data_IF_208875634278
#
_entry.id   IF_208875634278
#
_cell.length_a   1.000
_cell.length_b   1.000
_cell.length_c   1.000
_cell.angle_alpha   90.00
_cell.angle_beta   90.00
_cell.angle_gamma   90.00
#
_symmetry.space_group_name_H-M   'P 1'
#
loop_
_entity.id
_entity.type
_entity.pdbx_description
1 polymer ?
#
# COMPACT_ATOMS: atom_id res chain seq x y z
N UNK A 1 -1.19 22.41 56.75
CA UNK A 1 -2.02 20.99 55.16
C UNK A 1 -2.28 22.15 54.40
N UNK A 2 -1.60 22.67 53.25
CA UNK A 2 -2.03 22.65 51.67
C UNK A 2 -1.84 21.54 51.01
N UNK A 3 -3.13 21.35 50.34
CA UNK A 3 -3.79 20.33 49.63
C UNK A 3 -3.10 20.92 48.07
N UNK A 4 -2.02 20.00 47.74
CA UNK A 4 -2.34 20.24 45.73
C UNK A 4 -3.32 20.13 45.11
N UNK A 5 -3.10 21.73 44.75
CA UNK A 5 -4.29 21.86 43.44
C UNK A 5 -4.32 21.01 42.23
N UNK A 6 -5.00 20.18 41.83
CA UNK A 6 -4.57 19.30 40.40
C UNK A 6 -4.96 20.65 39.48
N UNK A 7 -3.81 20.48 38.77
CA UNK A 7 -3.96 21.44 37.32
C UNK A 7 -4.89 20.39 36.55
N UNK A 8 -5.90 20.32 36.37
CA UNK A 8 -6.44 19.70 35.05
C UNK A 8 -6.13 20.09 33.47
N UNK A 9 -4.76 19.66 32.73
CA UNK A 9 -4.63 20.01 31.58
C UNK A 9 -5.86 19.93 30.77
N UNK A 10 -6.80 20.98 30.62
CA UNK A 10 -7.84 21.42 29.62
C UNK A 10 -6.76 20.81 28.34
N UNK A 11 -7.15 20.13 27.55
CA UNK A 11 -6.62 20.13 25.85
C UNK A 11 -7.34 20.62 25.38
N UNK A 12 -6.79 22.00 24.70
CA UNK A 12 -7.51 22.86 23.41
C UNK A 12 -8.32 21.55 22.91
N UNK A 13 -9.41 21.86 22.16
CA UNK A 13 -10.12 21.71 21.02
C UNK A 13 -9.11 21.73 19.93
N UNK A 14 -8.59 19.79 19.67
CA UNK A 14 -7.94 20.12 18.43
C UNK A 14 -8.58 20.60 16.94
N UNK A 15 -8.36 21.60 16.83
CA UNK A 15 -8.03 22.76 15.70
C UNK A 15 -8.01 21.65 14.23
N UNK A 16 -8.94 21.27 14.03
CA UNK A 16 -8.78 20.40 13.22
C UNK A 16 -8.66 20.77 11.65
N UNK A 17 -7.84 20.68 10.72
CA UNK A 17 -7.49 21.15 9.97
C UNK A 17 -8.99 21.13 8.53
N UNK A 18 -8.92 22.03 7.47
CA UNK A 18 -9.97 22.33 6.83
C UNK A 18 -10.39 20.87 6.17
N UNK A 19 -9.29 20.18 5.62
CA UNK A 19 -9.28 18.46 4.91
C UNK A 19 -9.43 17.53 6.04
N UNK A 20 -9.43 17.81 7.29
CA UNK A 20 -9.93 17.10 8.24
C UNK A 20 -11.36 17.34 8.74
N UNK A 21 -11.94 18.44 8.73
CA UNK A 21 -12.84 18.54 9.03
C UNK A 21 -14.06 18.01 7.95
N UNK A 22 -13.71 18.31 6.44
CA UNK A 22 -14.75 18.11 5.23
C UNK A 22 -14.54 16.39 5.28
N UNK A 23 -13.46 15.69 5.80
CA UNK A 23 -13.26 14.18 6.13
C UNK A 23 -14.37 13.88 7.31
N UNK A 24 -14.52 14.76 8.63
CA UNK A 24 -15.65 14.38 10.00
C UNK A 24 -16.74 14.28 9.16
N UNK A 25 -17.37 15.63 8.26
CA UNK A 25 -18.27 15.93 7.59
C UNK A 25 -19.12 14.73 6.85
N UNK A 26 -17.99 14.45 5.89
CA UNK A 26 -18.25 13.08 5.51
C UNK A 26 -18.64 11.74 6.23
N UNK A 27 -18.10 11.96 6.72
CA UNK A 27 -18.20 10.47 8.09
C UNK A 27 -19.57 10.94 8.86
N UNK A 28 -19.45 11.65 9.03
CA UNK A 28 -20.99 12.23 9.72
C UNK A 28 -22.05 11.98 8.93
N UNK A 29 -22.23 11.92 7.55
CA UNK A 29 -23.10 12.08 6.78
C UNK A 29 -23.38 10.93 6.40
N UNK A 30 -22.22 9.54 6.08
CA UNK A 30 -22.13 8.18 6.02
C UNK A 30 -23.00 7.40 7.33
N UNK A 31 -22.50 7.87 8.82
CA UNK A 31 -23.05 7.51 9.54
C UNK A 31 -24.28 7.62 10.00
N UNK A 32 -25.16 9.05 9.48
CA UNK A 32 -26.65 9.06 9.84
C UNK A 32 -27.24 8.38 8.85
N UNK A 33 -26.58 8.19 7.13
CA UNK A 33 -27.28 7.41 6.21
C UNK A 33 -27.72 6.12 7.03
N UNK A 34 -26.54 5.18 8.03
CA UNK A 34 -26.77 3.68 8.14
C UNK A 34 -27.79 3.99 8.91
N UNK A 35 -27.32 4.73 9.89
CA UNK A 35 -28.41 5.01 10.98
C UNK A 35 -30.04 4.77 10.28
N UNK A 36 -30.12 5.89 9.85
CA UNK A 36 -31.24 5.97 8.94
C UNK A 36 -32.30 4.81 8.46
N UNK A 37 -30.97 4.27 7.51
CA UNK A 37 -31.50 3.02 6.98
C UNK A 37 -31.93 1.15 7.97
N UNK A 38 -30.80 1.50 9.04
CA UNK A 38 -31.16 0.85 10.21
C UNK A 38 -32.42 1.19 10.80
N UNK A 39 -32.68 2.35 11.43
CA UNK A 39 -34.22 2.79 11.56
C UNK A 39 -35.06 2.03 10.89
N UNK A 40 -35.28 2.48 9.64
CA UNK A 40 -36.25 2.24 8.36
C UNK A 40 -36.31 0.48 8.49
N UNK A 41 -35.23 -0.20 9.00
CA UNK A 41 -35.33 -1.97 8.72
C UNK A 41 -35.98 -2.10 9.90
N UNK A 42 -35.82 -1.51 11.21
CA UNK A 42 -36.43 -1.70 12.69
C UNK A 42 -38.17 -1.33 12.23
N UNK A 43 -38.24 -0.62 11.75
CA UNK A 43 -39.80 -0.10 11.32
C UNK A 43 -40.62 -0.88 10.78
N UNK A 44 -39.59 -1.61 9.74
CA UNK A 44 -40.31 -2.45 8.66
C UNK A 44 -40.60 -3.49 9.18
N UNK A 45 -39.55 -4.06 10.52
CA UNK A 45 -39.77 -5.29 11.10
C UNK A 45 -40.96 -5.56 12.48
N UNK A 46 -41.26 -3.83 12.62
CA UNK A 46 -41.84 -3.66 13.76
C UNK A 46 -43.46 -3.84 12.87
N UNK A 47 -43.68 -3.54 11.81
CA UNK A 47 -45.21 -3.47 10.98
C UNK A 47 -45.30 -4.82 10.54
N UNK A 48 -44.09 -5.50 10.26
CA UNK A 48 -44.20 -6.97 9.74
C UNK A 48 -45.03 -8.01 10.93
N UNK A 49 -44.03 -7.47 11.97
CA UNK A 49 -44.54 -8.32 13.41
C UNK A 49 -45.88 -7.99 13.68
N UNK A 50 -46.06 -6.86 13.76
CA UNK A 50 -47.54 -6.48 13.90
C UNK A 50 -48.78 -6.74 13.20
N UNK A 51 -48.41 -6.98 11.77
CA UNK A 51 -49.59 -7.70 11.17
C UNK A 51 -49.54 -9.04 10.83
N UNK A 52 -48.17 -9.87 11.48
CA UNK A 52 -49.05 -11.30 11.71
C UNK A 52 -49.69 -11.31 12.64
N UNK A 53 -49.87 -10.33 13.75
CA UNK A 53 -50.96 -10.80 14.87
C UNK A 53 -52.24 -10.04 14.50
N UNK A 54 -52.51 -9.07 13.07
CA UNK A 54 -53.68 -9.46 12.64
C UNK A 54 -54.42 -9.89 11.68
N UNK A 55 -53.46 -11.23 11.16
CA UNK A 55 -53.49 -12.19 10.06
C UNK A 55 -54.31 -13.31 10.98
N UNK A 56 -55.75 -13.95 9.82
CA UNK A 56 -56.03 -15.25 9.99
C UNK A 56 -55.72 -15.94 8.51
N UNK A 57 -55.18 -17.32 9.25
CA UNK A 57 -54.91 -18.14 7.96
C UNK A 57 -55.54 -18.12 6.31
N UNK A 58 -56.76 -17.43 5.96
CA UNK A 58 -57.29 -17.19 4.88
C UNK A 58 -56.75 -15.35 4.25
N UNK A 59 -56.47 -14.71 4.99
CA UNK A 59 -56.39 -13.86 4.60
C UNK A 59 -54.95 -12.61 5.18
N UNK A 60 -53.82 -12.37 4.94
CA UNK A 60 -52.79 -11.87 5.38
C UNK A 60 -53.18 -10.21 5.28
N UNK A 61 -52.91 -9.94 6.75
CA UNK A 61 -53.32 -8.21 6.43
C UNK A 61 -52.33 -7.49 5.50
N UNK A 62 -52.96 -6.02 5.28
CA UNK A 62 -52.31 -4.96 4.55
C UNK A 62 -51.02 -5.06 5.32
N UNK A 63 -50.61 -4.41 6.52
CA UNK A 63 -49.61 -4.62 7.41
C UNK A 63 -48.39 -5.81 7.24
N UNK A 64 -48.41 -6.75 7.26
CA UNK A 64 -48.15 -7.91 6.96
C UNK A 64 -47.24 -8.28 5.33
N UNK A 65 -48.31 -7.83 4.38
CA UNK A 65 -47.65 -7.85 3.15
C UNK A 65 -46.74 -6.58 2.65
N UNK A 66 -46.96 -5.98 3.17
CA UNK A 66 -46.18 -4.60 3.20
C UNK A 66 -44.78 -4.47 3.95
N UNK A 67 -45.03 -4.82 5.56
CA UNK A 67 -43.80 -5.06 6.25
C UNK A 67 -43.16 -6.09 5.38
N UNK A 68 -42.88 -7.29 4.98
CA UNK A 68 -42.68 -8.32 4.46
C UNK A 68 -41.94 -7.72 3.15
N UNK A 69 -42.67 -7.24 2.42
CA UNK A 69 -42.27 -6.60 0.88
C UNK A 69 -41.39 -5.64 0.98
N UNK A 70 -40.87 -4.74 1.84
CA UNK A 70 -40.03 -3.47 2.68
C UNK A 70 -39.02 -4.70 3.00
N UNK A 71 -38.89 -5.62 3.81
CA UNK A 71 -37.90 -6.27 4.05
C UNK A 71 -36.75 -7.32 3.46
N UNK A 72 -37.88 -7.41 2.33
CA UNK A 72 -37.18 -8.30 0.95
C UNK A 72 -36.99 -7.02 0.57
N UNK A 73 -36.94 -5.87 0.23
CA UNK A 73 -36.29 -4.87 -0.84
C UNK A 73 -35.10 -4.08 0.00
N UNK A 74 -35.11 -4.64 1.77
CA UNK A 74 -34.14 -3.66 1.98
C UNK A 74 -33.32 -5.00 2.12
N UNK A 75 -33.01 -6.37 2.11
CA UNK A 75 -32.34 -7.19 1.80
C UNK A 75 -31.79 -7.06 0.89
N UNK A 76 -32.86 -7.08 -0.47
CA UNK A 76 -32.12 -6.92 -1.88
C UNK A 76 -31.10 -5.84 -1.99
N UNK A 77 -31.70 -4.89 -1.79
CA UNK A 77 -30.82 -3.79 -1.59
C UNK A 77 -29.20 -3.34 -1.09
N UNK A 78 -29.75 -4.17 0.03
CA UNK A 78 -28.35 -4.28 0.96
C UNK A 78 -27.08 -5.16 -0.02
N UNK A 79 -28.03 -6.62 -0.93
CA UNK A 79 -26.68 -7.38 -1.10
C UNK A 79 -26.38 -6.59 -2.98
N UNK A 80 -27.25 -5.89 -3.59
CA UNK A 80 -27.02 -4.92 -4.13
C UNK A 80 -26.00 -3.80 -4.24
N UNK A 81 -26.27 -3.38 -2.54
CA UNK A 81 -24.85 -2.65 -2.41
C UNK A 81 -23.69 -2.94 -1.89
N UNK A 82 -23.54 -4.10 -1.51
CA UNK A 82 -22.40 -5.15 -1.31
C UNK A 82 -21.53 -5.27 -2.65
N UNK A 83 -22.28 -5.98 -3.87
CA UNK A 83 -22.04 -5.70 -5.09
C UNK A 83 -21.97 -4.59 -5.75
N UNK A 84 -22.75 -4.09 -5.54
CA UNK A 84 -22.32 -2.69 -6.54
C UNK A 84 -20.49 -1.80 -5.43
N UNK A 85 -20.53 -1.77 -4.35
CA UNK A 85 -19.37 -1.79 -3.87
C UNK A 85 -18.11 -2.33 -4.81
N UNK A 86 -18.11 -3.24 -4.13
CA UNK A 86 -17.18 -4.33 -4.99
C UNK A 86 -16.78 -3.89 -7.04
N UNK A 87 -17.88 -3.96 -7.31
CA UNK A 87 -17.73 -3.99 -9.05
C UNK A 87 -17.56 -2.28 -8.88
N UNK A 88 -17.71 -1.68 -8.16
CA UNK A 88 -17.35 -0.02 -8.03
C UNK A 88 -15.98 0.40 -7.61
N UNK A 89 -15.82 -0.31 -7.30
CA UNK A 89 -13.81 -0.06 -7.31
C UNK A 89 -12.86 -0.11 -7.89
N UNK A 90 -12.09 1.05 -8.77
CA UNK A 90 -11.37 1.06 -10.43
C UNK A 90 -10.60 0.11 -10.13
N UNK A 91 -10.14 -0.41 -10.92
CA UNK A 91 -9.64 -1.58 -11.79
C UNK A 91 -8.21 -0.38 -11.64
N UNK A 92 -6.85 -0.93 -11.52
CA UNK A 92 -5.59 -0.87 -12.59
C UNK A 92 -5.44 -1.51 -13.78
N UNK A 93 -5.24 -0.73 -14.80
CA UNK A 93 -5.09 -1.24 -16.35
C UNK A 93 -4.27 -2.55 -15.82
N UNK A 94 -4.11 -3.90 -16.45
CA UNK A 94 -3.45 -5.18 -16.51
C UNK A 94 -2.32 -4.50 -17.27
N UNK A 95 -0.69 -5.12 -16.83
CA UNK A 95 -0.05 -5.22 -17.77
C UNK A 95 0.00 -4.90 -18.88
N UNK A 96 -0.96 -5.74 -19.66
CA UNK A 96 -1.09 -5.80 -20.94
C UNK A 96 -2.03 -4.79 -21.62
N UNK A 97 -2.60 -4.34 -20.70
CA UNK A 97 -3.65 -3.01 -21.33
C UNK A 97 -2.30 -1.77 -20.83
N UNK A 98 -1.54 -1.87 -19.80
CA UNK A 98 -0.61 -1.20 -19.69
C UNK A 98 0.55 -0.77 -20.94
N UNK A 99 0.71 -1.99 -21.69
CA UNK A 99 1.45 -2.17 -22.82
C UNK A 99 0.60 -1.24 -24.12
N UNK A 100 -0.68 -1.70 -23.93
CA UNK A 100 -1.96 -1.76 -24.75
C UNK A 100 -1.68 -0.01 -25.01
N UNK A 101 -1.57 0.82 -23.64
CA UNK A 101 -1.65 2.32 -23.79
C UNK A 101 -0.54 2.79 -23.62
N UNK A 102 0.29 2.17 -23.73
CA UNK A 102 2.06 2.27 -24.09
C UNK A 102 2.21 2.28 -25.13
N UNK A 103 1.42 1.52 -26.06
CA UNK A 103 1.90 1.56 -27.61
C UNK A 103 0.58 3.04 -28.03
N UNK A 104 -0.27 3.09 -27.32
CA UNK A 104 -1.18 4.27 -28.31
C UNK A 104 -0.54 5.32 -27.67
N UNK A 105 0.22 5.81 -26.42
CA UNK A 105 0.95 6.92 -26.12
C UNK A 105 1.59 7.20 -27.22
N UNK A 106 3.05 6.26 -27.73
CA UNK A 106 3.62 6.14 -29.15
C UNK A 106 3.28 7.42 -30.16
N UNK A 107 1.66 6.94 -30.05
CA UNK A 107 1.03 8.30 -31.46
C UNK A 107 0.16 9.39 -30.92
N UNK A 108 0.65 9.76 -29.95
CA UNK A 108 0.73 11.17 -28.89
C UNK A 108 -1.14 11.52 -28.77
N UNK A 109 -1.89 11.03 -28.25
CA UNK A 109 -3.26 11.45 -27.85
C UNK A 109 -3.44 12.00 -26.38
N UNK A 110 -3.77 12.82 -25.80
CA UNK A 110 -3.49 12.83 -24.14
C UNK A 110 -4.04 12.77 -23.34
N UNK A 111 -4.47 11.49 -23.39
CA UNK A 111 -5.74 10.97 -22.22
C UNK A 111 -5.05 9.96 -21.10
N UNK A 112 -3.80 10.63 -21.08
CA UNK A 112 -2.90 10.36 -19.69
C UNK A 112 -2.87 10.41 -18.51
N UNK A 113 -3.50 11.38 -18.27
CA UNK A 113 -4.09 11.84 -16.49
C UNK A 113 -4.34 10.86 -15.92
N UNK A 114 -5.05 10.31 -16.00
CA UNK A 114 -6.71 9.07 -15.26
C UNK A 114 -6.14 8.27 -15.05
N UNK A 115 -5.21 7.56 -15.70
CA UNK A 115 -4.81 5.72 -15.96
C UNK A 115 -3.52 5.62 -14.63
N UNK A 116 -2.69 7.24 -14.43
CA UNK A 116 -1.61 6.26 -13.48
C UNK A 116 -2.12 6.60 -12.03
N UNK A 117 -3.51 7.17 -11.19
CA UNK A 117 -3.88 7.24 -10.11
C UNK A 117 -4.24 5.85 -9.29
N UNK A 118 -4.69 4.98 -10.66
CA UNK A 118 -5.40 3.79 -10.08
C UNK A 118 -4.25 2.83 -9.47
N UNK A 119 -3.04 2.97 -9.17
CA UNK A 119 -2.03 1.94 -8.89
C UNK A 119 -2.01 1.91 -7.54
N UNK A 120 -2.82 2.55 -6.28
CA UNK A 120 -3.10 2.60 -5.00
C UNK A 120 -3.25 1.52 -4.57
N UNK A 121 -4.30 0.50 -4.85
CA UNK A 121 -5.48 -0.17 -4.43
C UNK A 121 -5.11 -1.82 -5.14
N UNK A 122 -4.12 -2.52 -5.17
CA UNK A 122 -3.54 -3.88 -5.47
C UNK A 122 -4.00 -4.62 -4.62
N UNK A 123 -4.20 -4.73 -3.36
CA UNK A 123 -4.70 -5.32 -2.26
C UNK A 123 -6.34 -5.40 -2.47
N UNK A 124 -7.00 -4.32 -2.39
CA UNK A 124 -8.13 -5.13 -2.74
C UNK A 124 -8.94 -4.94 -4.38
N UNK A 125 -7.98 -4.41 -4.79
CA UNK A 125 -8.15 -4.95 -6.47
C UNK A 125 -7.91 -6.47 -6.40
N UNK A 126 -7.44 -7.46 -6.04
CA UNK A 126 -6.50 -8.34 -6.30
C UNK A 126 -7.69 -9.14 -5.29
N UNK A 127 -7.86 -8.83 -3.94
CA UNK A 127 -9.18 -9.76 -3.25
C UNK A 127 -10.69 -9.35 -4.34
N UNK A 128 -10.57 -8.21 -5.03
CA UNK A 128 -12.09 -7.77 -5.66
C UNK A 128 -12.05 -8.79 -7.01
N UNK A 129 -11.08 -8.66 -7.99
CA UNK A 129 -11.19 -9.76 -8.92
C UNK A 129 -11.20 -11.29 -8.99
N UNK A 130 -10.65 -11.58 -7.65
CA UNK A 130 -11.05 -13.49 -7.01
C UNK A 130 -11.54 -13.23 -6.83
N UNK A 131 -11.98 -12.39 -6.08
CA UNK A 131 -13.87 -12.48 -5.39
C UNK A 131 -15.11 -12.42 -6.73
N UNK A 132 -14.84 -11.66 -7.70
CA UNK A 132 -15.88 -11.23 -8.74
C UNK A 132 -15.56 -12.23 -9.32
N UNK A 133 -14.08 -12.94 -9.82
CA UNK A 133 -14.08 -14.33 -11.13
C UNK A 133 -14.81 -15.42 -10.22
N UNK A 134 -15.13 -15.37 -8.74
CA UNK A 134 -15.44 -16.47 -8.09
C UNK A 134 -16.68 -16.53 -8.02
N UNK A 135 -17.22 -15.59 -7.93
CA UNK A 135 -18.69 -14.88 -7.99
C UNK A 135 -19.43 -14.76 -9.07
N UNK A 136 -18.81 -14.26 -10.15
CA UNK A 136 -19.20 -14.62 -11.53
C UNK A 136 -19.19 -16.48 -11.67
N UNK A 137 -18.49 -17.26 -11.43
CA UNK A 137 -18.36 -18.78 -11.59
C UNK A 137 -19.38 -19.41 -11.17
N UNK A 138 -19.70 -18.93 -9.68
CA UNK A 138 -20.67 -19.59 -8.61
C UNK A 138 -22.13 -19.39 -9.10
N UNK A 139 -21.98 -18.00 -9.62
CA UNK A 139 -23.48 -17.09 -10.00
C UNK A 139 -23.43 -17.67 -11.93
N UNK A 140 -22.87 -18.29 -12.27
CA UNK A 140 -23.13 -18.86 -13.92
C UNK A 140 -23.41 -20.59 -13.41
N UNK A 141 -22.93 -21.29 -12.86
CA UNK A 141 -23.18 -22.02 -12.52
C UNK A 141 -24.77 -22.76 -11.64
N UNK A 142 -24.67 -21.60 -10.39
CA UNK A 142 -25.81 -22.04 -9.73
C UNK A 142 -27.17 -21.17 -10.00
N UNK A 143 -27.06 -20.03 -11.22
CA UNK A 143 -28.25 -19.14 -11.65
C UNK A 143 -29.68 -19.80 -11.80
N UNK A 144 -29.49 -21.40 -12.57
CA UNK A 144 -31.14 -21.49 -12.43
C UNK A 144 -31.67 -22.08 -10.80
N UNK A 145 -31.07 -22.36 -10.16
CA UNK A 145 -31.54 -22.69 -8.79
C UNK A 145 -31.74 -21.29 -8.06
N UNK A 146 -30.66 -20.25 -8.31
CA UNK A 146 -31.45 -18.46 -7.44
C UNK A 146 -32.90 -18.65 -7.95
N UNK A 147 -33.19 -18.74 -9.39
CA UNK A 147 -33.81 -17.77 -10.14
C UNK A 147 -35.14 -18.65 -9.79
N UNK A 148 -35.12 -20.16 -9.70
CA UNK A 148 -35.88 -21.32 -8.86
C UNK A 148 -36.33 -20.69 -7.51
N UNK A 149 -35.45 -20.74 -7.00
CA UNK A 149 -35.92 -20.02 -5.35
C UNK A 149 -36.49 -18.86 -5.42
N UNK A 150 -35.76 -17.93 -5.94
CA UNK A 150 -36.39 -16.35 -5.63
C UNK A 150 -37.94 -16.42 -6.44
N UNK A 151 -38.08 -17.03 -7.58
CA UNK A 151 -39.15 -17.52 -8.14
C UNK A 151 -40.34 -18.42 -6.93
N UNK A 152 -39.53 -18.96 -5.78
CA UNK A 152 -40.56 -19.78 -5.02
C UNK A 152 -40.56 -18.99 -3.85
N UNK A 153 -40.01 -18.06 -3.67
CA UNK A 153 -39.95 -17.38 -2.63
C UNK A 153 -41.46 -16.88 -2.61
N UNK A 154 -42.10 -16.00 -3.06
CA UNK A 154 -43.47 -15.60 -2.77
C UNK A 154 -44.49 -16.32 -2.28
N UNK A 155 -44.56 -17.57 -2.71
CA UNK A 155 -45.67 -19.03 -2.51
C UNK A 155 -44.84 -19.59 -0.80
N UNK A 156 -43.68 -19.01 -0.83
CA UNK A 156 -43.47 -19.55 0.59
C UNK A 156 -43.47 -18.70 1.87
N UNK A 157 -43.38 -17.66 1.21
CA UNK A 157 -43.84 -16.16 2.40
C UNK A 157 -45.15 -15.67 2.63
N UNK A 158 -46.01 -16.23 1.60
CA UNK A 158 -47.08 -15.94 1.61
C UNK A 158 -48.28 -17.00 0.95
N UNK A 159 -47.64 -17.93 1.57
CA UNK A 159 -48.45 -19.77 1.29
C UNK A 159 -50.27 -19.30 1.41
N UNK A 160 -50.84 -18.53 2.14
CA UNK A 160 -52.52 -18.32 2.18
C UNK A 160 -53.10 -17.41 1.50
N UNK A 161 -52.20 -16.53 0.01
CA UNK A 161 -52.86 -14.91 -0.56
C UNK A 161 -52.97 -15.56 -1.73
N UNK A 162 -53.70 -15.07 -2.19
CA UNK A 162 -53.47 -14.68 -3.79
C UNK A 162 -52.73 -14.44 -4.47
N UNK A 163 -53.18 -15.42 -5.99
CA UNK A 163 -51.79 -15.74 -6.60
C UNK A 163 -50.75 -14.47 -6.73
N UNK A 164 -51.19 -13.11 -7.06
CA UNK A 164 -50.61 -11.96 -7.33
C UNK A 164 -49.20 -11.49 -6.54
N UNK A 165 -49.35 -12.17 -5.33
CA UNK A 165 -48.24 -11.69 -4.61
C UNK A 165 -47.08 -12.44 -5.63
N UNK A 166 -47.24 -13.90 -5.85
CA UNK A 166 -46.06 -14.39 -6.10
C UNK A 166 -45.30 -13.96 -7.48
N UNK A 167 -45.66 -13.07 -8.22
CA UNK A 167 -44.95 -12.39 -9.23
C UNK A 167 -44.51 -10.62 -8.37
N UNK A 168 -44.87 -10.12 -7.67
CA UNK A 168 -44.57 -9.01 -6.93
C UNK A 168 -42.97 -9.33 -6.39
N UNK A 169 -42.71 -10.22 -5.68
CA UNK A 169 -41.52 -10.97 -4.75
C UNK A 169 -40.51 -10.93 -5.76
N UNK A 170 -40.12 -11.04 -6.89
CA UNK A 170 -39.35 -11.80 -7.81
C UNK A 170 -39.15 -9.87 -8.43
N UNK A 171 -40.24 -8.72 -8.61
CA UNK A 171 -40.01 -7.71 -9.06
C UNK A 171 -39.08 -6.59 -8.42
N UNK A 172 -39.62 -6.84 -6.58
CA UNK A 172 -39.24 -6.32 -5.49
C UNK A 172 -37.71 -6.14 -5.31
N UNK A 173 -37.60 -7.60 -5.43
CA UNK A 173 -35.94 -8.28 -5.45
C UNK A 173 -35.34 -7.61 -6.33
N UNK A 174 -35.73 -7.85 -7.68
CA UNK A 174 -34.68 -7.36 -9.03
C UNK A 174 -35.04 -5.72 -9.05
N UNK A 175 -35.54 -4.73 -8.57
CA UNK A 175 -35.98 -3.50 -8.61
C UNK A 175 -34.50 -2.92 -7.73
N UNK A 176 -35.05 -3.08 -6.21
CA UNK A 176 -34.50 -2.96 -4.96
C UNK A 176 -32.32 -2.99 -5.25
N UNK A 177 -32.38 -4.52 -5.44
CA UNK A 177 -31.10 -4.92 -6.05
C UNK A 177 -30.58 -4.02 -6.99
N UNK A 178 -31.13 -3.87 -8.87
CA UNK A 178 -30.32 -3.30 -9.57
C UNK A 178 -30.44 -1.82 -8.69
N UNK A 179 -31.67 -1.06 -8.27
CA UNK A 179 -31.49 0.49 -7.74
C UNK A 179 -30.28 0.46 -6.89
N UNK A 180 -30.22 0.04 -5.99
CA UNK A 180 -29.02 0.09 -5.06
C UNK A 180 -27.67 -0.77 -5.47
N UNK A 181 -27.92 -1.36 -6.82
CA UNK A 181 -26.37 -1.94 -7.37
C UNK A 181 -25.89 -0.68 -8.13
N UNK A 182 -26.38 -0.31 -8.67
CA UNK A 182 -26.41 0.86 -9.74
C UNK A 182 -26.24 2.38 -9.02
N UNK A 183 -26.75 2.32 -8.21
CA UNK A 183 -26.15 3.33 -7.37
C UNK A 183 -24.79 3.58 -6.26
N UNK A 184 -24.84 2.40 -5.74
CA UNK A 184 -23.47 2.36 -4.92
C UNK A 184 -22.13 2.16 -5.86
N UNK A 185 -22.57 1.25 -7.01
CA UNK A 185 -21.86 1.64 -8.14
C UNK A 185 -21.33 2.82 -8.55
N UNK A 186 -21.96 3.37 -9.16
CA UNK A 186 -22.03 5.06 -9.57
C UNK A 186 -21.26 5.85 -8.65
N UNK A 187 -21.49 5.53 -7.06
CA UNK A 187 -20.96 6.61 -6.06
C UNK A 187 -19.75 6.20 -5.47
N UNK A 188 -19.33 5.05 -5.84
CA UNK A 188 -18.35 4.48 -5.33
C UNK A 188 -17.21 4.73 -6.54
N UNK A 189 -17.37 4.13 -8.10
CA UNK A 189 -16.63 4.73 -9.10
C UNK A 189 -15.97 5.87 -9.30
N UNK A 190 -17.36 6.94 -9.27
CA UNK A 190 -16.91 8.58 -9.41
C UNK A 190 -16.06 9.23 -7.67
N UNK A 191 -16.73 8.66 -6.70
CA UNK A 191 -15.99 9.36 -5.33
C UNK A 191 -14.80 8.84 -5.24
N UNK A 192 -14.57 7.29 -5.76
CA UNK A 192 -13.18 6.64 -5.08
C UNK A 192 -12.12 7.20 -6.71
N UNK A 193 -12.67 7.53 -7.88
CA UNK A 193 -11.71 7.86 -8.76
C UNK A 193 -11.73 10.10 -8.72
N UNK A 194 -12.18 10.50 -8.42
CA UNK A 194 -12.20 11.89 -7.64
C UNK A 194 -11.29 11.65 -6.47
N UNK A 195 -11.70 11.24 -5.66
CA UNK A 195 -10.50 11.04 -4.40
C UNK A 195 -9.21 10.54 -4.68
N UNK A 196 -8.98 9.70 -5.50
CA UNK A 196 -7.72 9.27 -6.42
C UNK A 196 -6.97 10.17 -7.11
N UNK A 197 -7.47 10.72 -7.80
CA UNK A 197 -7.16 12.10 -8.97
C UNK A 197 -7.03 13.20 -7.74
N UNK A 198 -7.88 13.89 -6.92
CA UNK A 198 -6.92 14.85 -5.63
C UNK A 198 -6.28 14.77 -4.73
N UNK A 199 -6.11 13.30 -4.65
CA UNK A 199 -4.88 13.47 -3.60
C UNK A 199 -3.80 12.55 -4.80
N UNK A 200 -3.72 12.29 -5.73
CA UNK A 200 -2.56 12.74 -6.93
C UNK A 200 -1.88 13.98 -7.23
N UNK A 201 -3.17 14.89 -7.06
CA UNK A 201 -2.99 16.65 -7.23
C UNK A 201 -3.05 17.47 -6.10
N UNK A 202 -3.38 16.98 -5.14
CA UNK A 202 -2.85 17.86 -3.56
C UNK A 202 -1.28 17.60 -2.96
N UNK A 203 -0.86 16.09 -3.64
CA UNK A 203 0.74 16.21 -3.17
C UNK A 203 0.93 15.17 -2.39
N UNK A 204 0.07 13.95 -2.02
CA UNK A 204 0.52 13.13 -1.28
C UNK A 204 1.20 12.19 -2.06
N UNK A 205 2.54 12.29 -1.53
CA UNK A 205 3.87 11.69 -2.20
C UNK A 205 3.04 10.17 -3.04
N UNK A 206 3.58 10.11 -4.23
CA UNK A 206 3.30 8.93 -5.00
C UNK A 206 4.69 8.56 -5.52
N UNK A 207 5.29 7.46 -5.83
CA UNK A 207 6.37 7.07 -6.65
C UNK A 207 6.21 7.75 -7.87
N UNK A 208 5.58 8.11 -8.37
CA UNK A 208 5.49 8.54 -9.93
C UNK A 208 5.76 10.03 -9.79
N UNK A 209 6.24 10.73 -8.65
CA UNK A 209 6.59 12.51 -9.19
C UNK A 209 8.12 12.22 -9.48
N UNK A 210 8.56 11.22 -9.04
CA UNK A 210 10.08 11.00 -9.28
C UNK A 210 10.24 10.78 -10.65
N UNK A 211 9.36 9.94 -11.01
CA UNK A 211 9.70 9.31 -12.75
C UNK A 211 8.63 10.43 -13.64
N UNK A 212 8.41 11.20 -12.71
CA UNK A 212 7.62 12.23 -13.82
C UNK A 212 8.62 13.64 -13.80
N UNK A 213 8.93 13.65 -13.04
CA UNK A 213 10.13 14.88 -12.30
C UNK A 213 11.08 14.58 -13.33
N UNK A 214 11.56 13.46 -13.30
CA UNK A 214 13.06 12.56 -14.05
C UNK A 214 12.96 12.29 -15.42
N UNK A 215 11.81 12.07 -15.92
CA UNK A 215 11.26 12.20 -17.68
C UNK A 215 11.49 13.92 -17.97
N UNK A 216 10.44 14.82 -17.37
CA UNK A 216 10.79 15.89 -17.28
C UNK A 216 12.41 16.87 -17.35
N UNK A 217 13.12 16.49 -16.67
CA UNK A 217 14.45 16.70 -16.50
C UNK A 217 15.06 16.15 -17.27
N UNK A 218 14.93 14.77 -18.08
CA UNK A 218 15.71 14.28 -19.13
C UNK A 218 14.93 14.80 -20.23
N UNK A 219 13.63 15.25 -20.64
CA UNK A 219 13.37 16.01 -22.05
C UNK A 219 13.94 16.97 -21.89
N UNK A 220 13.81 17.64 -20.87
CA UNK A 220 15.15 19.04 -21.28
C UNK A 220 16.16 19.02 -21.31
N UNK A 221 16.67 17.85 -20.78
CA UNK A 221 18.25 17.92 -20.98
C UNK A 221 18.91 17.16 -22.59
N UNK A 222 17.58 16.60 -22.96
CA UNK A 222 17.32 16.13 -24.50
C UNK A 222 17.07 17.09 -25.49
N UNK A 223 16.21 17.96 -24.86
CA UNK A 223 15.68 19.41 -26.03
C UNK A 223 16.95 20.15 -26.05
N UNK A 224 18.20 20.27 -25.50
CA UNK A 224 19.55 21.01 -25.40
C UNK A 224 19.36 22.89 -25.03
N UNK A 225 17.79 23.14 -24.80
CA UNK A 225 17.80 24.18 -24.73
C UNK A 225 18.09 24.85 -23.21
N UNK A 226 18.90 25.82 -23.14
CA UNK A 226 18.89 25.96 -21.47
C UNK A 226 17.92 26.32 -20.64
N UNK A 227 16.63 27.43 -21.32
CA UNK A 227 15.65 27.79 -20.49
C UNK A 227 14.63 26.48 -20.14
N UNK A 228 14.43 25.52 -20.90
CA UNK A 228 13.69 24.29 -21.02
C UNK A 228 14.17 23.68 -19.21
N UNK A 229 15.87 22.93 -19.76
CA UNK A 229 16.72 22.85 -18.55
C UNK A 229 16.66 23.69 -17.42
N UNK A 230 16.38 24.98 -17.36
CA UNK A 230 16.45 25.86 -15.80
C UNK A 230 15.08 25.99 -15.42
N UNK A 231 13.96 25.90 -16.06
CA UNK A 231 12.67 25.56 -16.22
C UNK A 231 12.65 24.28 -14.98
N UNK A 232 12.82 23.05 -15.78
CA UNK A 232 12.82 21.79 -15.14
C UNK A 232 13.21 21.98 -13.79
N UNK A 233 14.65 22.58 -13.66
CA UNK A 233 15.67 22.28 -12.52
C UNK A 233 15.11 23.23 -11.75
N UNK A 234 14.67 24.13 -11.91
CA UNK A 234 13.56 24.93 -10.89
C UNK A 234 11.96 24.51 -10.39
N UNK A 235 11.45 23.60 -11.20
CA UNK A 235 10.41 22.31 -11.14
C UNK A 235 10.91 21.50 -9.51
N UNK A 236 12.04 21.25 -10.08
CA UNK A 236 12.96 19.58 -9.03
C UNK A 236 12.95 20.76 -7.25
N UNK A 237 13.76 21.78 -7.67
CA UNK A 237 14.11 22.46 -6.24
C UNK A 237 12.76 22.95 -5.80
N UNK A 238 11.95 23.26 -6.44
CA UNK A 238 10.35 23.48 -5.65
C UNK A 238 9.34 22.54 -5.20
N UNK A 239 9.86 21.29 -5.55
CA UNK A 239 8.71 19.49 -5.59
C UNK A 239 9.46 19.47 -3.91
N UNK A 240 8.27 19.15 -2.95
CA UNK A 240 8.43 18.32 -2.26
C UNK A 240 9.04 17.34 -1.96
N UNK A 241 10.26 16.79 -2.22
CA UNK A 241 10.99 15.52 -1.95
C UNK A 241 11.25 15.12 -0.85
N UNK A 242 11.03 13.68 -0.31
CA UNK A 242 11.96 13.48 0.63
C UNK A 242 13.16 13.18 0.65
N UNK A 243 13.96 13.40 1.69
CA UNK A 243 15.40 13.13 1.69
C UNK A 243 15.67 11.57 0.85
N UNK A 244 15.29 10.56 1.19
CA UNK A 244 15.08 9.77 0.06
C UNK A 244 15.13 9.86 -1.16
N UNK A 245 13.91 10.25 -1.82
CA UNK A 245 13.67 11.08 -3.18
C UNK A 245 14.82 11.74 -3.68
N UNK A 246 15.91 12.20 -2.89
CA UNK A 246 16.76 13.10 -3.28
C UNK A 246 17.81 12.43 -3.14
N UNK A 247 18.35 11.70 -2.76
CA UNK A 247 19.37 10.74 -2.73
C UNK A 247 19.45 9.74 -4.24
N UNK A 248 18.46 9.43 -4.91
CA UNK A 248 18.11 8.62 -5.50
C UNK A 248 18.89 8.99 -6.78
N UNK A 249 20.01 7.92 -6.98
CA UNK A 249 21.18 7.70 -8.22
C UNK A 249 20.99 8.20 -9.62
N UNK A 250 19.59 7.70 -9.91
CA UNK A 250 19.07 7.88 -11.28
C UNK A 250 18.80 9.53 -11.63
N UNK A 251 17.94 10.18 -10.58
CA UNK A 251 17.29 10.96 -10.08
C UNK A 251 19.08 12.14 -10.42
N UNK A 252 20.18 11.65 -9.99
CA UNK A 252 20.90 12.61 -9.54
C UNK A 252 21.87 12.59 -10.90
N UNK A 253 22.28 11.47 -11.43
CA UNK A 253 22.42 11.66 -12.68
C UNK A 253 21.94 12.80 -13.49
N UNK A 254 20.62 12.46 -14.02
CA UNK A 254 20.16 13.44 -14.68
C UNK A 254 20.20 14.55 -14.31
N UNK A 255 20.32 14.72 -13.27
CA UNK A 255 20.34 16.51 -12.37
C UNK A 255 21.77 16.88 -13.24
N UNK A 256 22.83 16.08 -12.93
CA UNK A 256 24.59 16.60 -13.25
C UNK A 256 24.53 16.66 -14.51
N UNK A 257 24.03 15.85 -15.82
CA UNK A 257 23.76 16.06 -16.93
C UNK A 257 23.44 17.52 -17.16
N UNK A 258 22.00 17.92 -16.59
CA UNK A 258 21.26 19.11 -16.77
C UNK A 258 21.83 20.20 -16.28
N UNK A 259 23.13 20.36 -14.96
CA UNK A 259 23.38 21.48 -14.99
C UNK A 259 24.89 21.71 -15.45
N UNK A 260 25.47 20.35 -15.64
CA UNK A 260 26.47 20.83 -16.49
C UNK A 260 26.26 21.64 -18.16
N UNK A 261 25.50 21.24 -18.73
CA UNK A 261 24.57 21.67 -19.16
C UNK A 261 24.38 23.26 -19.56
N UNK A 262 23.68 23.92 -18.25
CA UNK A 262 23.46 25.20 -18.19
C UNK A 262 24.92 25.66 -17.74
N UNK A 263 25.01 25.11 -16.95
CA UNK A 263 26.76 25.87 -16.50
C UNK A 263 28.03 26.40 -17.86
N UNK A 264 27.89 25.06 -18.54
CA UNK A 264 28.12 25.25 -19.99
C UNK A 264 27.94 26.12 -21.23
N UNK A 265 26.53 26.51 -20.58
CA UNK A 265 25.61 27.83 -21.86
C UNK A 265 25.63 29.08 -21.14
N UNK A 266 26.17 28.54 -20.24
CA UNK A 266 26.42 30.35 -19.33
C UNK A 266 24.83 31.15 -19.04
N UNK A 267 23.96 30.32 -18.82
CA UNK A 267 22.65 30.39 -18.50
C UNK A 267 22.35 30.68 -17.31
N UNK A 268 22.23 31.57 -16.46
CA UNK A 268 21.63 31.87 -14.97
C UNK A 268 20.64 30.53 -14.36
N UNK A 269 20.86 29.88 -14.21
CA UNK A 269 19.40 28.66 -13.89
C UNK A 269 19.01 28.85 -12.81
N UNK A 270 18.89 30.32 -11.91
CA UNK A 270 18.25 30.51 -11.00
C UNK A 270 18.09 29.90 -9.61
N UNK A 271 19.12 29.02 -9.76
CA UNK A 271 19.57 27.56 -8.89
C UNK A 271 20.63 28.62 -7.71
N UNK A 272 20.68 29.05 -6.44
CA UNK A 272 21.79 29.82 -5.57
C UNK A 272 22.85 28.17 -5.55
N UNK A 273 24.45 28.36 -5.70
CA UNK A 273 24.88 27.48 -5.65
C UNK A 273 25.34 26.01 -6.71
N UNK A 274 24.37 26.55 -7.89
CA UNK A 274 24.87 25.39 -9.33
C UNK A 274 26.01 24.85 -8.74
N UNK A 275 27.01 25.58 -8.75
CA UNK A 275 28.39 24.58 -8.63
C UNK A 275 28.23 23.65 -7.40
N UNK A 276 28.19 23.79 -6.16
CA UNK A 276 27.47 23.14 -5.33
C UNK A 276 26.75 21.40 -5.46
N UNK A 277 25.70 22.63 -5.77
CA UNK A 277 24.19 21.49 -6.69
C UNK A 277 24.82 20.30 -7.04
N UNK A 278 25.76 20.39 -8.14
CA UNK A 278 26.40 19.64 -9.19
C UNK A 278 27.37 18.98 -8.41
N UNK A 279 27.79 18.96 -7.36
CA UNK A 279 28.98 18.09 -6.67
C UNK A 279 27.88 17.39 -5.94
N UNK A 280 26.67 18.00 -5.13
CA UNK A 280 26.05 17.16 -4.25
C UNK A 280 24.87 15.63 -5.27
N UNK A 281 24.88 16.11 -6.85
CA UNK A 281 24.33 15.36 -7.29
C UNK A 281 25.25 14.18 -7.91
N UNK A 282 26.74 14.98 -8.31
CA UNK A 282 27.34 13.55 -8.23
C UNK A 282 27.54 13.02 -7.32
N UNK A 283 27.55 12.92 -6.26
CA UNK A 283 27.91 12.48 -4.86
C UNK A 283 26.84 10.95 -4.38
N UNK A 284 25.82 11.76 -4.91
CA UNK A 284 24.55 10.96 -5.12
C UNK A 284 24.40 9.69 -6.20
N UNK A 285 25.08 10.42 -7.41
CA UNK A 285 24.71 9.28 -8.15
C UNK A 285 25.90 8.58 -8.30
N UNK A 286 27.16 9.12 -7.35
CA UNK A 286 28.40 7.79 -7.07
C UNK A 286 27.36 6.28 -6.05
N UNK A 287 26.35 6.47 -5.51
CA UNK A 287 25.40 5.25 -4.92
C UNK A 287 25.67 4.28 -5.89
N UNK A 288 25.60 4.15 -7.21
CA UNK A 288 25.36 3.52 -8.27
C UNK A 288 26.69 3.28 -8.96
N UNK A 289 27.20 2.09 -9.03
CA UNK A 289 28.81 1.83 -9.57
C UNK A 289 28.25 2.01 -11.12
N UNK A 290 27.35 1.41 -11.68
CA UNK A 290 26.56 1.12 -13.03
C UNK A 290 27.09 3.04 -13.50
N UNK A 291 26.04 3.62 -13.17
CA UNK A 291 25.48 5.34 -13.37
C UNK A 291 27.25 6.05 -12.97
N UNK A 292 27.48 5.96 -12.23
CA UNK A 292 28.66 6.14 -12.26
C UNK A 292 30.03 6.40 -12.67
N UNK A 293 30.03 4.71 -13.56
CA UNK A 293 31.02 4.92 -14.67
C UNK A 293 30.52 5.48 -16.15
N UNK A 294 29.37 5.21 -16.43
CA UNK A 294 28.34 6.44 -17.21
C UNK A 294 28.71 7.65 -17.17
N UNK A 295 28.48 8.24 -16.22
CA UNK A 295 29.09 9.84 -15.71
C UNK A 295 30.28 9.72 -16.07
N UNK A 296 31.19 8.88 -15.83
CA UNK A 296 32.22 9.38 -16.16
C UNK A 296 33.12 9.05 -17.25
N UNK A 297 32.58 7.97 -18.03
CA UNK A 297 32.06 7.70 -19.28
C UNK A 297 32.11 9.19 -20.30
N UNK A 298 31.07 9.52 -19.99
CA UNK A 298 29.61 11.19 -20.55
C UNK A 298 31.09 12.20 -20.19
N UNK A 299 31.47 12.68 -18.96
CA UNK A 299 33.05 13.58 -18.67
C UNK A 299 33.86 13.58 -19.42
N UNK A 300 34.31 12.10 -19.71
CA UNK A 300 35.89 11.81 -20.36
C UNK A 300 35.48 12.36 -21.71
N UNK A 301 34.40 11.57 -22.44
CA UNK A 301 34.19 12.17 -24.18
C UNK A 301 33.58 13.72 -23.89
N UNK A 302 33.42 14.42 -23.00
CA UNK A 302 32.90 15.84 -23.01
C UNK A 302 31.26 15.85 -23.16
N UNK A 303 30.37 14.92 -23.40
CA UNK A 303 29.40 14.83 -23.55
C UNK A 303 28.64 15.98 -22.36
N UNK A 304 29.03 15.32 -21.26
CA UNK A 304 28.63 15.99 -19.83
C UNK A 304 29.97 17.07 -19.54
N UNK A 305 30.30 18.39 -19.65
CA UNK A 305 31.52 19.12 -19.11
C UNK A 305 30.55 20.40 -18.46
N UNK A 306 31.08 21.05 -17.12
CA UNK A 306 30.74 22.66 -16.98
C UNK A 306 31.10 23.79 -17.43
N UNK A 307 32.53 23.32 -18.65
CA UNK A 307 33.18 24.14 -19.51
C UNK A 307 34.33 24.86 -18.03
N UNK A 308 34.40 24.12 -17.28
CA UNK A 308 35.15 24.77 -15.78
C UNK A 308 36.25 23.36 -15.78
N UNK A 309 36.98 23.05 -16.03
CA UNK A 309 38.12 21.89 -15.56
C UNK A 309 38.22 21.77 -14.39
N UNK A 310 38.28 22.81 -13.21
CA UNK A 310 38.41 22.20 -12.08
C UNK A 310 37.21 21.44 -11.47
N UNK A 311 35.66 22.10 -11.87
CA UNK A 311 35.01 21.61 -11.58
C UNK A 311 34.77 20.16 -12.08
N UNK A 312 35.18 20.11 -13.59
CA UNK A 312 35.09 18.63 -14.14
C UNK A 312 35.92 17.92 -13.24
N UNK A 313 36.79 17.89 -13.07
CA UNK A 313 37.91 17.15 -12.22
C UNK A 313 37.19 16.38 -11.15
N UNK A 314 36.53 17.74 -10.40
CA UNK A 314 35.83 17.70 -8.68
C UNK A 314 34.59 16.70 -8.82
N UNK A 315 33.86 16.66 -9.92
CA UNK A 315 32.89 15.64 -10.32
C UNK A 315 33.76 14.29 -10.12
N UNK A 316 34.53 13.70 -11.38
CA UNK A 316 34.94 13.04 -11.35
C UNK A 316 35.66 12.18 -10.07
N UNK A 317 35.57 13.29 -9.39
CA UNK A 317 36.75 12.64 -7.71
C UNK A 317 35.55 12.40 -7.17
N UNK A 318 34.67 12.92 -7.13
CA UNK A 318 33.17 12.72 -6.38
C UNK A 318 32.58 11.33 -7.06
N UNK A 319 32.38 11.03 -8.19
CA UNK A 319 31.96 9.40 -8.66
C UNK A 319 33.17 8.85 -8.49
N UNK A 320 34.34 8.28 -8.65
CA UNK A 320 35.47 7.87 -8.05
C UNK A 320 35.21 7.14 -6.82
N UNK A 321 33.99 8.06 -5.97
CA UNK A 321 33.89 7.25 -4.34
C UNK A 321 33.03 5.99 -4.79
N UNK A 322 32.60 5.61 -5.85
CA UNK A 322 31.20 5.11 -5.99
C UNK A 322 31.92 3.27 -5.20
N UNK A 323 31.06 3.34 -4.57
CA UNK A 323 31.11 2.39 -3.48
C UNK A 323 31.39 2.51 -1.81
N UNK A 324 31.76 3.73 -1.98
CA UNK A 324 31.78 4.17 -0.21
C UNK A 324 30.96 5.27 0.06
N UNK A 325 30.32 5.48 -0.29
CA UNK A 325 29.00 5.98 -0.19
C UNK A 325 27.62 4.81 0.04
N UNK A 326 27.67 3.93 0.86
CA UNK A 326 26.47 3.26 1.18
C UNK A 326 25.05 3.93 1.77
N UNK A 327 24.12 4.43 0.88
CA UNK A 327 23.02 5.26 1.79
C UNK A 327 21.68 4.38 1.33
N UNK A 328 21.51 3.17 0.47
CA UNK A 328 20.79 2.73 0.46
C UNK A 328 20.57 1.30 1.22
N UNK A 329 21.80 0.79 1.33
CA UNK A 329 21.92 -0.57 2.23
C UNK A 329 21.60 -0.24 3.68
N UNK A 330 22.27 0.88 4.12
CA UNK A 330 21.71 1.42 5.10
C UNK A 330 20.14 1.80 6.02
N UNK A 331 19.02 1.98 4.82
CA UNK A 331 17.97 2.05 4.83
C UNK A 331 17.11 0.30 5.07
N UNK A 332 17.75 -0.18 3.97
CA UNK A 332 17.14 -1.53 3.77
C UNK A 332 17.16 -2.62 5.14
N UNK A 333 18.69 -2.57 6.16
CA UNK A 333 19.23 -3.04 7.28
C UNK A 333 18.62 -2.04 8.51
N UNK A 334 18.08 -1.22 8.02
CA UNK A 334 17.70 -0.19 9.22
C UNK A 334 15.75 -0.93 9.43
N UNK A 335 15.24 -0.88 8.02
CA UNK A 335 14.10 -1.24 8.22
C UNK A 335 13.38 -2.81 8.85
N UNK A 336 14.41 -3.44 7.97
CA UNK A 336 15.13 -5.10 8.24
C UNK A 336 14.66 -4.99 10.06
N UNK A 337 15.61 -4.61 11.02
CA UNK A 337 16.21 -4.40 11.96
C UNK A 337 15.28 -3.51 12.83
N UNK A 338 14.19 -2.70 12.38
CA UNK A 338 12.77 -1.81 12.58
C UNK A 338 11.79 -3.19 12.81
N UNK A 339 11.54 -3.85 11.86
CA UNK A 339 10.42 -4.75 11.65
C UNK A 339 10.68 -5.93 12.80
N UNK A 340 12.00 -6.16 12.91
CA UNK A 340 12.22 -7.47 13.98
C UNK A 340 11.99 -7.33 15.31
N UNK A 341 12.99 -5.66 15.74
CA UNK A 341 12.54 -5.16 16.90
C UNK A 341 11.13 -5.10 17.57
N UNK A 342 10.18 -4.80 16.19
CA UNK A 342 9.10 -4.27 16.58
C UNK A 342 7.99 -5.84 16.33
N UNK A 343 8.23 -6.87 15.68
CA UNK A 343 7.95 -8.19 15.75
C UNK A 343 8.25 -8.54 17.20
N UNK A 344 9.19 -8.73 17.70
CA UNK A 344 9.49 -9.27 18.68
C UNK A 344 9.06 -8.44 20.21
N UNK A 345 8.76 -6.92 19.86
CA UNK A 345 8.17 -6.63 20.77
C UNK A 345 6.41 -6.77 20.73
N UNK A 346 5.82 -6.99 20.04
CA UNK A 346 4.56 -7.41 20.02
C UNK A 346 4.10 -8.56 20.41
N UNK A 347 5.18 -9.78 19.91
CA UNK A 347 4.86 -11.02 20.22
C UNK A 347 3.64 -11.32 19.48
N UNK A 348 2.75 -10.69 18.72
CA UNK A 348 1.40 -11.22 17.74
C UNK A 348 2.61 -12.61 16.39
N UNK A 349 1.19 -13.05 16.04
CA UNK A 349 1.42 -14.15 15.34
C UNK A 349 1.87 -13.65 13.69
N UNK A 350 0.73 -12.63 13.53
CA UNK A 350 1.09 -11.90 12.28
C UNK A 350 2.66 -11.07 12.42
N UNK A 351 2.79 -10.67 13.01
CA UNK A 351 4.00 -9.63 12.92
C UNK A 351 5.16 -10.51 13.21
N UNK A 352 4.81 -11.52 13.90
CA UNK A 352 6.52 -12.26 13.81
C UNK A 352 6.31 -13.28 12.07
N UNK A 353 5.27 -13.74 11.84
CA UNK A 353 5.46 -14.29 10.43
C UNK A 353 5.73 -13.27 9.36
N UNK A 354 5.08 -12.32 9.40
CA UNK A 354 5.40 -10.88 8.62
C UNK A 354 6.97 -10.59 8.35
N UNK A 355 7.31 -10.65 9.64
CA UNK A 355 9.32 -10.32 9.63
C UNK A 355 9.57 -11.88 9.16
N UNK A 356 9.37 -12.94 9.17
CA UNK A 356 9.48 -13.86 8.85
C UNK A 356 9.95 -13.95 7.46
N UNK A 357 8.28 -13.99 6.73
CA UNK A 357 8.39 -13.68 5.35
C UNK A 357 9.70 -12.50 4.57
N UNK A 358 9.89 -11.38 5.32
CA UNK A 358 10.42 -10.47 4.57
C UNK A 358 11.92 -10.68 4.72
N UNK A 359 12.61 -11.87 5.97
CA UNK A 359 13.69 -12.71 5.84
C UNK A 359 13.73 -13.55 4.49
N UNK A 360 12.69 -14.25 4.31
CA UNK A 360 12.75 -14.92 3.19
C UNK A 360 12.52 -14.25 1.27
N UNK A 361 12.05 -13.41 1.63
CA UNK A 361 12.11 -12.76 0.25
C UNK A 361 12.51 -11.72 -0.16
N UNK A 362 13.97 -10.71 0.78
CA UNK A 362 14.45 -9.50 0.85
C UNK A 362 16.25 -11.18 0.11
N UNK A 363 16.10 -10.22 -0.80
CA UNK A 363 17.65 -10.40 -1.40
C UNK A 363 19.02 -9.93 -1.08
N UNK A 364 18.83 -9.79 0.52
CA UNK A 364 20.10 -9.35 1.25
C UNK A 364 21.65 -9.96 0.29
N UNK A 365 22.40 -8.29 0.30
CA UNK A 365 23.71 -8.73 -0.17
C UNK A 365 24.47 -9.98 0.46
N UNK A 366 25.69 -10.55 0.03
CA UNK A 366 26.01 -11.41 1.02
C UNK A 366 27.01 -10.59 2.00
N UNK A 367 27.55 -9.54 2.31
CA UNK A 367 28.20 -8.76 3.55
C UNK A 367 26.99 -8.78 4.31
N UNK A 368 25.36 -8.59 4.22
CA UNK A 368 24.44 -8.64 5.14
C UNK A 368 24.14 -9.70 5.50
N UNK A 369 23.96 -10.77 4.75
CA UNK A 369 23.80 -11.69 5.31
C UNK A 369 24.99 -12.59 5.85
N UNK A 370 26.28 -12.03 6.50
CA UNK A 370 27.42 -12.10 7.33
C UNK A 370 27.29 -11.39 8.84
N UNK A 371 26.32 -10.35 8.69
CA UNK A 371 26.22 -9.94 9.88
C UNK A 371 25.30 -10.59 11.03
N UNK A 372 26.44 -10.49 12.44
CA UNK A 372 26.00 -11.38 13.38
C UNK A 372 24.94 -10.76 13.98
N UNK A 373 24.53 -9.78 14.06
CA UNK A 373 23.70 -9.03 15.29
C UNK A 373 22.84 -9.18 14.62
N UNK A 374 22.39 -9.02 13.24
CA UNK A 374 21.20 -9.12 12.20
C UNK A 374 20.87 -10.72 12.57
N UNK A 375 21.56 -11.64 12.14
CA UNK A 375 21.55 -13.35 12.15
C UNK A 375 20.98 -13.19 13.68
N UNK A 376 21.31 -12.91 14.71
CA UNK A 376 20.56 -12.96 16.19
C UNK A 376 19.17 -12.16 16.60
N UNK A 377 18.70 -11.31 15.85
CA UNK A 377 17.86 -10.86 15.28
C UNK A 377 17.26 -12.04 15.16
N UNK A 378 17.62 -12.49 13.90
CA UNK A 378 16.59 -13.48 12.78
C UNK A 378 16.47 -15.13 13.65
N UNK A 379 17.61 -15.55 14.57
CA UNK A 379 17.26 -16.62 15.71
C UNK A 379 15.99 -16.26 16.43
N UNK A 380 16.38 -14.64 16.87
CA UNK A 380 15.40 -14.68 18.05
C UNK A 380 13.64 -14.58 17.58
N UNK A 381 13.56 -13.97 16.49
CA UNK A 381 12.22 -14.09 15.67
C UNK A 381 11.65 -15.53 15.13
N UNK A 382 12.45 -16.72 14.55
CA UNK A 382 11.99 -17.80 14.51
C UNK A 382 11.76 -18.70 15.78
N UNK A 383 12.61 -18.13 16.70
CA UNK A 383 12.22 -19.13 17.98
C UNK A 383 11.05 -18.03 18.58
N UNK A 384 10.45 -17.09 18.52
CA UNK A 384 9.29 -16.58 18.90
C UNK A 384 7.87 -17.24 17.59
N UNK A 385 8.92 -17.57 16.72
CA UNK A 385 7.41 -18.31 15.59
C UNK A 385 7.09 -18.95 16.22
N UNK A 386 7.78 -20.22 16.32
CA UNK A 386 8.32 -21.44 16.19
C UNK A 386 7.35 -21.76 17.91
N UNK A 387 7.67 -20.95 18.86
CA UNK A 387 7.30 -21.15 20.38
C UNK A 387 5.40 -21.07 20.01
N UNK A 388 5.09 -19.50 19.50
CA UNK A 388 3.74 -19.39 18.93
C UNK A 388 2.81 -20.59 17.91
N UNK A 389 3.66 -21.81 17.53
CA UNK A 389 3.09 -22.09 16.26
C UNK A 389 2.47 -21.75 14.90
N UNK A 390 3.12 -20.49 14.90
CA UNK A 390 3.17 -19.08 13.82
C UNK A 390 4.02 -19.69 12.25
N UNK A 391 4.11 -20.74 12.36
CA UNK A 391 5.11 -21.21 11.34
C UNK A 391 4.29 -21.83 9.97
N UNK A 392 3.96 -20.82 9.15
CA UNK A 392 3.82 -21.88 7.93
C UNK A 392 4.48 -22.98 7.04
N UNK A 393 5.67 -23.08 7.53
CA UNK A 393 6.58 -23.93 7.17
C UNK A 393 7.49 -24.47 7.97
N UNK A 394 7.36 -25.15 9.15
CA UNK A 394 8.41 -25.65 10.51
C UNK A 394 9.40 -25.74 9.91
N UNK A 395 9.95 -26.70 9.03
CA UNK A 395 10.83 -27.03 8.38
C UNK A 395 11.85 -26.25 8.03
N UNK A 396 11.86 -25.41 6.87
CA UNK A 396 11.90 -24.19 6.52
C UNK A 396 12.52 -23.26 7.62
N UNK A 397 11.83 -23.18 8.08
CA UNK A 397 12.22 -21.86 9.77
C UNK A 397 13.38 -22.69 10.42
N UNK A 398 13.00 -23.67 10.78
CA UNK A 398 14.26 -24.73 11.76
C UNK A 398 15.35 -24.16 11.03
N UNK A 399 16.01 -24.89 9.72
CA UNK A 399 16.94 -24.62 8.50
C UNK A 399 17.57 -23.15 9.01
N UNK A 400 16.46 -21.98 7.98
CA UNK A 400 17.24 -21.10 8.35
C UNK A 400 17.25 -20.10 9.73
N UNK A 401 16.96 -20.80 10.38
CA UNK A 401 17.15 -20.35 12.08
C UNK A 401 19.05 -21.25 12.36
N UNK A 402 19.11 -22.35 12.04
CA UNK A 402 20.16 -23.08 12.12
C UNK A 402 21.77 -22.56 11.67
N UNK A 403 21.50 -21.98 10.34
CA UNK A 403 22.31 -20.98 9.88
C UNK A 403 22.36 -19.60 9.91
N UNK A 404 21.14 -19.31 10.22
CA UNK A 404 21.87 -17.49 11.10
C UNK A 404 22.38 -17.67 12.67
N UNK A 405 22.02 -19.28 13.46
CA UNK A 405 22.75 -19.18 14.10
C UNK A 405 24.79 -19.55 14.02
N UNK A 406 24.85 -20.54 12.85
CA UNK A 406 25.88 -20.42 12.77
C UNK A 406 26.54 -18.82 12.24
N UNK A 407 25.71 -18.31 11.89
CA UNK A 407 26.11 -16.74 11.01
C UNK A 407 26.67 -15.79 11.81
N UNK A 408 26.11 -15.92 13.10
CA UNK A 408 25.46 -15.56 14.78
C UNK A 408 26.83 -15.45 15.39
N UNK A 409 27.45 -17.00 15.09
CA UNK A 409 28.43 -17.70 16.01
C UNK A 409 29.98 -16.94 15.75
N UNK A 410 29.71 -16.31 14.49
CA UNK A 410 31.34 -15.58 14.18
C UNK A 410 31.27 -14.40 14.95
N UNK A 411 30.39 -13.60 15.94
CA UNK A 411 30.88 -12.66 16.43
C UNK A 411 30.78 -13.37 17.99
N UNK A 412 31.70 -13.48 18.69
CA UNK A 412 31.74 -14.13 20.30
C UNK A 412 30.87 -13.49 21.39
N UNK A 413 30.59 -11.75 21.05
CA UNK A 413 29.68 -11.20 22.07
C UNK A 413 28.24 -11.35 22.05
N UNK A 414 27.63 -11.79 20.52
CA UNK A 414 26.92 -11.65 19.69
C UNK A 414 26.22 -13.24 20.22
N UNK A 415 27.01 -14.27 20.25
CA UNK A 415 26.91 -15.71 20.17
C UNK A 415 26.86 -16.02 22.23
N UNK A 416 27.39 -15.16 22.57
CA UNK A 416 27.19 -15.23 24.10
C UNK A 416 25.88 -14.89 24.60
N UNK A 417 25.59 -13.77 24.04
CA UNK A 417 24.46 -13.37 24.64
C UNK A 417 22.93 -14.38 24.02
N UNK A 418 23.07 -14.52 23.17
CA UNK A 418 22.46 -16.04 22.70
C UNK A 418 22.03 -16.96 23.35
N UNK A 419 23.27 -17.22 23.48
CA UNK A 419 23.41 -18.35 24.37
C UNK A 419 22.31 -17.99 25.92
N UNK A 420 23.27 -17.41 26.64
CA UNK A 420 22.80 -16.81 27.94
C UNK A 420 21.06 -16.61 27.51
N UNK A 421 20.71 -16.40 26.37
CA UNK A 421 18.92 -15.90 26.39
C UNK A 421 19.02 -17.28 26.33
N UNK A 422 19.34 -18.43 25.57
CA UNK A 422 19.07 -19.70 25.80
C UNK A 422 19.14 -20.29 27.29
N UNK A 423 19.62 -20.00 27.85
CA UNK A 423 19.94 -20.86 29.16
C UNK A 423 19.03 -20.23 30.36
N UNK A 424 19.17 -18.81 30.17
CA UNK A 424 17.93 -18.31 31.27
C UNK A 424 16.77 -18.50 30.94
N UNK A 425 16.36 -19.31 29.59
CA UNK A 425 15.39 -19.32 29.41
C UNK A 425 14.13 -18.27 29.13
N UNK A 426 15.20 -16.44 28.60
CA UNK A 426 14.28 -16.15 28.19
C UNK A 426 14.20 -15.96 26.50
N UNK A 427 14.68 -17.01 25.87
CA UNK A 427 14.46 -17.22 24.58
C UNK A 427 14.45 -18.88 24.57
N UNK A 428 13.62 -19.23 23.96
CA UNK A 428 12.75 -20.64 23.32
C UNK A 428 12.43 -20.99 22.43
N UNK A 429 12.18 -22.44 21.70
CA UNK A 429 11.56 -22.64 20.42
C UNK A 429 10.10 -23.51 20.83
N UNK A 430 10.19 -24.02 22.15
CA UNK A 430 9.60 -24.61 23.01
C UNK A 430 9.39 -26.15 22.72
N UNK A 431 11.05 -26.63 21.62
CA UNK A 431 11.37 -27.69 21.74
C UNK A 431 12.83 -27.89 22.44
N UNK A 432 13.12 -28.73 23.53
CA UNK A 432 14.49 -28.71 23.96
C UNK A 432 15.72 -29.28 23.22
N UNK A 433 15.18 -30.25 22.13
CA UNK A 433 16.22 -30.55 21.17
C UNK A 433 16.70 -29.64 20.39
N UNK A 434 16.36 -28.92 20.09
CA UNK A 434 16.15 -27.67 18.85
C UNK A 434 17.21 -26.45 19.74
N UNK A 435 16.43 -26.23 20.92
CA UNK A 435 16.98 -25.52 21.60
C UNK A 435 18.76 -25.58 22.16
N UNK A 436 18.56 -26.88 22.13
CA UNK A 436 20.48 -27.31 22.23
C UNK A 436 21.48 -27.58 20.90
N UNK A 437 20.75 -27.86 20.21
CA UNK A 437 21.27 -27.86 18.36
C UNK A 437 21.50 -26.41 17.78
N UNK A 438 20.83 -25.50 18.27
CA UNK A 438 20.77 -24.23 17.73
C UNK A 438 22.17 -23.39 19.47
N UNK A 439 22.38 -23.67 20.37
CA UNK A 439 23.52 -23.18 21.61
C UNK A 439 24.25 -24.18 21.00
N UNK A 440 24.75 -25.47 20.31
CA UNK A 440 25.36 -26.46 20.01
C UNK A 440 25.99 -25.77 18.69
N UNK A 441 25.37 -24.74 17.96
CA UNK A 441 26.11 -24.16 16.79
C UNK A 441 26.59 -22.57 17.01
N UNK A 442 26.12 -22.31 18.18
CA UNK A 442 26.80 -20.69 18.82
C UNK A 442 28.07 -21.26 18.94
N UNK A 443 28.16 -22.39 19.89
CA UNK A 443 29.45 -23.18 20.27
C UNK A 443 30.82 -23.13 18.85
N UNK A 444 30.52 -23.10 17.73
CA UNK A 444 30.93 -23.08 16.54
C UNK A 444 31.86 -21.79 16.43
N UNK A 445 33.06 -21.94 16.49
CA UNK A 445 34.08 -20.73 15.97
C UNK A 445 34.68 -20.96 14.54
#
# INVERSE_FOLDING_TARGET
MRMPSITIFTRSPASYTEEEEKISAASRTIGTALIGVAVVGVVALWIWADGLKSTDAHSPSFEAIMGANLLIGLASASAGAVLGFIFGIPRTLSVAERQAVANAVKEGGGAEKNQAVMAINSNLERISDWLTTLLVGATLVQIKDIIAWIGGLGSKLFSATPPSNDAIVPVVIILFFSLSFLGIYLITRLYLTSALSLLAKSGGISPDSQVELGSNLRAAVESGKGPDIAAALKALNNAKLTDEDRAEPALNATVVRALAKVLSSGVASGLPNSKAAILSAADNAAASATIAEGLKQDIATKSVTTGDATLDANMVAKLNRAGASATPQKTQLTILTERFDAALKSGQANDVTAAFTSIVETALPSCAKEDAALNAKVVRVIAKMIQIKASPDGAKAVDVMRDAALRAAKDPIVADGLRQSFDDGSLTTGDPALDEDIKGRLAQK
#
